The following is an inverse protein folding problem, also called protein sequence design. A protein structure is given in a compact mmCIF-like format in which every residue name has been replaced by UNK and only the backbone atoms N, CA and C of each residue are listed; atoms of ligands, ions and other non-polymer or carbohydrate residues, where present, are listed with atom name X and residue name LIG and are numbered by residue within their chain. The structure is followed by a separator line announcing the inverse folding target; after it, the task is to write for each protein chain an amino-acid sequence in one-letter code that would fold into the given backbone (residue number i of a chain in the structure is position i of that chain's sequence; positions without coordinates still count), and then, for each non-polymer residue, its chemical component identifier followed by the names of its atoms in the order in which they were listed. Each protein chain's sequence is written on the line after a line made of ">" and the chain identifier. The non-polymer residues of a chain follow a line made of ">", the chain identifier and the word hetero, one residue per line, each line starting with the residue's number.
data_IF_678263109471
#
_entry.id   IF_678263109471
#
_cell.length_a   1.000
_cell.length_b   1.000
_cell.length_c   1.000
_cell.angle_alpha   90.00
_cell.angle_beta   90.00
_cell.angle_gamma   90.00
#
_symmetry.space_group_name_H-M   'P 1'
#
loop_
_entity.id
_entity.type
_entity.pdbx_description
1 polymer ?
#
# COMPACT_ATOMS: atom_id res chain seq x y z
N UNK A 1 7.98 2.93 -28.11
CA UNK A 1 7.64 3.62 -26.71
C UNK A 1 8.36 2.48 -26.01
N UNK A 2 8.91 3.01 -24.59
CA UNK A 2 9.49 2.09 -23.69
C UNK A 2 8.54 2.37 -22.38
N UNK A 3 8.20 0.79 -22.01
CA UNK A 3 7.67 0.67 -20.54
C UNK A 3 8.85 0.53 -19.55
N UNK A 4 8.38 1.14 -18.23
CA UNK A 4 9.07 1.42 -17.15
C UNK A 4 7.90 0.70 -16.25
N UNK A 5 8.29 -0.39 -15.13
CA UNK A 5 7.50 -1.05 -14.54
C UNK A 5 8.16 -1.10 -12.97
N UNK A 6 7.08 -0.67 -12.16
CA UNK A 6 8.10 0.10 -11.07
C UNK A 6 7.14 -1.34 -9.65
N UNK A 7 7.81 -1.73 -8.82
CA UNK A 7 7.36 -2.22 -7.78
C UNK A 7 7.12 -1.41 -6.84
N UNK A 8 6.42 -1.43 -5.42
CA UNK A 8 5.90 -0.47 -4.41
C UNK A 8 6.79 -0.75 -3.62
N UNK A 9 6.42 -1.81 -2.63
CA UNK A 9 6.76 -2.26 -1.02
C UNK A 9 8.33 -2.89 -1.46
N UNK A 10 9.47 -2.10 -0.64
CA UNK A 10 10.76 -2.53 -0.54
C UNK A 10 11.35 -1.71 -2.07
N UNK A 11 10.77 -1.60 -3.17
CA UNK A 11 11.30 -0.43 -3.91
C UNK A 11 11.41 0.40 -3.96
N UNK A 12 9.74 1.46 -3.77
CA UNK A 12 10.26 3.09 -3.82
C UNK A 12 9.52 3.35 -2.60
N UNK A 13 8.78 2.58 -1.57
CA UNK A 13 8.79 2.75 -0.17
C UNK A 13 9.68 1.86 0.46
N UNK A 14 10.04 2.10 1.62
CA UNK A 14 11.34 1.76 2.61
C UNK A 14 11.07 0.39 2.76
N UNK A 15 9.37 0.54 3.57
CA UNK A 15 9.02 -0.69 3.65
C UNK A 15 7.72 -0.80 3.63
N UNK A 16 6.68 -2.12 3.68
CA UNK A 16 5.45 -2.51 3.46
C UNK A 16 4.77 -1.36 4.24
N UNK A 17 3.34 -1.25 2.82
CA UNK A 17 2.55 0.26 3.50
C UNK A 17 1.25 -0.81 3.33
N UNK A 18 1.04 -1.40 3.57
CA UNK A 18 -0.49 -1.73 4.25
C UNK A 18 -0.15 -1.62 5.62
N UNK A 19 0.51 -2.21 6.38
CA UNK A 19 0.74 -2.86 7.95
C UNK A 19 0.18 -0.98 8.46
N UNK A 20 1.04 0.19 7.83
CA UNK A 20 1.66 1.04 8.71
C UNK A 20 -0.34 1.50 8.32
N UNK A 21 -0.03 1.62 7.23
CA UNK A 21 -1.79 2.03 6.87
C UNK A 21 -2.92 2.12 7.56
N UNK A 22 -3.13 0.53 7.93
CA UNK A 22 -3.91 -0.07 8.70
C UNK A 22 -3.95 0.55 9.82
N UNK A 23 -2.52 0.27 10.55
CA UNK A 23 -2.59 0.66 12.13
C UNK A 23 -2.63 2.22 12.88
N UNK A 24 -2.58 3.05 11.53
CA UNK A 24 -2.62 4.52 11.46
C UNK A 24 -3.99 4.84 11.31
N UNK A 25 -4.95 3.37 10.80
CA UNK A 25 -6.30 4.17 10.56
C UNK A 25 -6.60 3.43 11.98
N UNK A 26 -6.44 2.80 12.58
CA UNK A 26 -6.74 2.14 14.02
C UNK A 26 -6.96 2.80 14.93
N UNK A 27 -5.25 3.46 15.06
CA UNK A 27 -4.98 4.40 16.43
C UNK A 27 -6.06 5.30 15.99
N UNK A 28 -6.07 6.05 15.20
CA UNK A 28 -7.82 7.05 15.33
C UNK A 28 -9.05 6.86 15.66
N UNK A 29 -9.13 5.46 15.81
CA UNK A 29 -10.61 5.23 16.19
C UNK A 29 -9.71 3.44 17.44
N UNK A 30 -9.88 3.93 18.76
CA UNK A 30 -8.97 2.96 19.40
C UNK A 30 -9.58 1.66 20.19
N UNK A 31 -11.55 2.10 20.51
CA UNK A 31 -12.25 0.64 19.57
C UNK A 31 -11.99 -0.39 19.33
N UNK A 32 -11.14 -0.06 17.58
CA UNK A 32 -11.26 -0.74 16.99
C UNK A 32 -9.63 -1.51 16.94
N UNK A 33 -8.61 -0.97 17.82
CA UNK A 33 -7.75 -1.72 18.09
C UNK A 33 -8.09 -2.89 18.54
N UNK A 34 -8.97 -3.35 19.33
CA UNK A 34 -9.65 -4.99 19.26
C UNK A 34 -9.74 -5.82 18.61
N UNK A 35 -9.94 -4.94 17.22
CA UNK A 35 -9.91 -5.88 15.92
C UNK A 35 -8.60 -6.07 15.42
N UNK A 36 -7.43 -6.10 16.36
CA UNK A 36 -6.19 -6.61 15.92
C UNK A 36 -6.02 -8.00 16.37
N UNK A 37 -6.73 -8.62 17.24
CA UNK A 37 -6.59 -9.84 18.15
C UNK A 37 -7.26 -11.00 16.68
N UNK A 38 -8.20 -10.43 16.44
CA UNK A 38 -8.59 -11.39 15.00
C UNK A 38 -7.23 -11.37 13.95
N UNK A 39 -6.49 -10.86 13.86
CA UNK A 39 -4.98 -11.20 12.95
C UNK A 39 -4.68 -12.09 13.43
N UNK A 40 -4.56 -12.38 14.90
CA UNK A 40 -3.74 -13.52 15.91
C UNK A 40 -3.20 -15.11 14.79
N UNK A 41 -5.07 -15.32 14.48
CA UNK A 41 -4.93 -16.99 13.54
C UNK A 41 -3.88 -16.43 12.26
N UNK A 42 -4.04 -15.60 11.87
CA UNK A 42 -3.33 -15.27 10.69
C UNK A 42 -1.29 -15.60 10.67
N UNK A 43 -1.52 -14.59 11.53
CA UNK A 43 0.05 -14.62 12.19
C UNK A 43 0.50 -15.80 12.57
N UNK A 44 0.12 -16.60 13.28
CA UNK A 44 0.37 -18.39 13.66
C UNK A 44 0.61 -18.81 11.96
N UNK A 45 -0.56 -19.01 11.31
CA UNK A 45 -0.30 -19.18 10.05
C UNK A 45 1.25 -19.03 9.14
N UNK A 46 1.02 -17.51 9.22
CA UNK A 46 1.91 -17.14 8.64
C UNK A 46 3.75 -17.84 9.39
N UNK A 47 3.94 -18.04 10.49
CA UNK A 47 4.39 -18.75 11.13
C UNK A 47 4.68 -20.25 10.50
N UNK A 48 3.74 -20.83 10.26
CA UNK A 48 4.39 -22.18 9.51
C UNK A 48 4.60 -21.99 7.40
N UNK A 49 3.35 -21.29 6.99
CA UNK A 49 3.27 -20.89 5.29
C UNK A 49 4.07 -20.18 4.97
N UNK A 50 4.87 -19.14 6.02
CA UNK A 50 4.93 -17.96 5.05
C UNK A 50 4.49 -17.25 4.12
N UNK A 51 3.15 -17.22 4.14
CA UNK A 51 2.42 -16.53 3.07
C UNK A 51 1.62 -15.06 3.59
N UNK A 52 2.83 -14.32 3.11
CA UNK A 52 2.63 -12.70 3.31
C UNK A 52 1.32 -12.32 2.40
N UNK A 53 0.56 -12.59 1.13
CA UNK A 53 -0.81 -12.75 0.93
C UNK A 53 -2.15 -12.98 1.83
N UNK A 54 -1.95 -14.06 2.26
CA UNK A 54 -2.54 -14.60 3.60
C UNK A 54 -2.81 -13.65 4.73
N UNK A 55 -1.62 -13.43 5.20
CA UNK A 55 -1.48 -12.26 6.35
C UNK A 55 -2.45 -11.35 5.90
N UNK A 56 -1.32 -10.46 4.78
CA UNK A 56 -2.46 -8.94 4.08
C UNK A 56 -4.19 -9.05 3.90
N UNK A 57 -4.61 -10.02 3.79
CA UNK A 57 -5.94 -10.54 3.72
C UNK A 57 -6.79 -11.06 4.91
N UNK A 58 -5.91 -11.51 5.63
CA UNK A 58 -6.56 -11.74 7.48
C UNK A 58 -6.89 -10.22 8.12
N UNK A 59 -5.19 -9.79 7.94
CA UNK A 59 -5.50 -7.83 8.41
C UNK A 59 -6.71 -7.28 7.85
N UNK A 60 -7.17 -6.95 6.99
CA UNK A 60 -8.01 -6.58 6.17
C UNK A 60 -8.81 -7.08 6.62
N UNK A 61 -9.51 -8.25 6.61
CA UNK A 61 -10.97 -8.87 7.04
C UNK A 61 -11.40 -8.64 8.71
N UNK A 62 -9.70 -8.83 9.44
CA UNK A 62 -10.40 -8.24 10.70
C UNK A 62 -10.47 -6.68 11.07
N UNK A 63 -9.93 -6.01 10.06
CA UNK A 63 -9.71 -4.77 10.66
C UNK A 63 -10.63 -3.51 9.64
N UNK A 64 -10.85 -4.02 8.35
CA UNK A 64 -11.53 -2.94 7.54
C UNK A 64 -12.87 -3.92 7.26
N UNK A 65 -13.07 -4.75 7.65
CA UNK A 65 -14.16 -5.17 7.15
C UNK A 65 -15.55 -4.34 7.53
N UNK A 66 -16.50 -4.02 6.42
CA UNK A 66 -17.73 -3.34 6.59
C UNK A 66 -17.13 -1.72 6.23
N UNK A 67 -16.01 -1.64 6.18
CA UNK A 67 -15.80 -0.32 6.12
C UNK A 67 -16.05 0.41 4.34
N UNK A 68 -16.77 1.39 4.62
CA UNK A 68 -16.59 2.14 3.22
C UNK A 68 -15.64 2.70 2.65
N UNK A 69 -15.07 2.15 1.26
CA UNK A 69 -13.87 2.67 0.71
C UNK A 69 -13.85 4.03 0.24
N UNK A 70 -14.98 5.11 0.31
CA UNK A 70 -15.59 6.39 0.59
C UNK A 70 -14.76 6.73 2.35
N UNK A 71 -14.64 5.92 3.11
CA UNK A 71 -14.10 6.52 4.34
C UNK A 71 -12.94 6.49 4.16
N UNK A 72 -12.33 5.53 3.76
CA UNK A 72 -10.97 5.32 3.47
C UNK A 72 -10.23 6.11 2.99
N UNK A 73 -10.60 6.97 1.74
CA UNK A 73 -10.10 7.75 1.03
C UNK A 73 -9.17 8.77 1.36
N UNK A 74 -9.71 9.51 2.09
CA UNK A 74 -9.10 11.07 2.50
C UNK A 74 -7.84 10.35 3.78
N UNK A 75 -8.01 9.51 4.54
CA UNK A 75 -7.16 8.67 5.00
C UNK A 75 -6.14 8.00 4.51
N UNK A 76 -6.39 7.51 3.12
CA UNK A 76 -5.21 6.56 2.20
C UNK A 76 -4.55 7.86 1.43
N UNK A 77 -5.14 8.95 1.20
CA UNK A 77 -4.39 10.38 0.39
C UNK A 77 -3.25 10.16 0.95
N UNK A 78 -3.88 11.15 2.48
CA UNK A 78 -2.85 11.66 3.95
C UNK A 78 -1.78 10.63 3.97
N UNK A 79 -1.94 9.58 3.87
CA UNK A 79 -1.09 8.17 4.54
C UNK A 79 0.12 8.23 3.04
N UNK A 80 -0.62 8.13 1.76
CA UNK A 80 0.16 8.44 0.51
C UNK A 80 1.36 9.15 0.66
N UNK A 81 0.78 10.13 0.48
CA UNK A 81 1.46 11.84 0.81
C UNK A 81 2.47 11.80 1.79
N UNK A 82 2.43 11.58 3.44
CA UNK A 82 2.96 11.73 3.95
C UNK A 82 4.20 10.36 4.01
N UNK A 83 3.51 9.26 2.97
CA UNK A 83 4.77 8.38 2.91
C UNK A 83 5.89 8.83 1.63
N UNK A 84 5.35 9.29 0.73
CA UNK A 84 5.85 9.60 -0.16
C UNK A 84 7.28 10.74 0.39
N UNK A 85 6.89 11.54 1.29
CA UNK A 85 7.80 12.45 1.74
C UNK A 85 8.63 12.20 2.98
N UNK A 86 8.66 11.14 3.33
CA UNK A 86 9.34 10.34 4.28
C UNK A 86 9.73 9.45 4.58
N UNK A 87 8.66 8.46 3.79
CA UNK A 87 8.71 6.62 3.53
C UNK A 87 9.51 6.39 2.44
N UNK A 88 9.68 7.09 1.01
CA UNK A 88 10.49 6.44 0.16
C UNK A 88 12.08 6.85 -0.37
N UNK A 89 12.55 5.85 -0.56
CA UNK A 89 13.78 5.96 -1.35
C UNK A 89 14.21 6.81 -2.54
N UNK A 90 14.56 7.93 -2.14
CA UNK A 90 15.06 9.17 -2.37
C UNK A 90 15.67 8.83 -4.07
N UNK A 91 16.41 7.70 -4.50
CA UNK A 91 16.61 7.30 -5.49
C UNK A 91 15.99 6.80 -6.37
N UNK A 92 14.93 5.89 -5.92
CA UNK A 92 13.70 5.47 -6.29
C UNK A 92 12.52 6.60 -7.06
N UNK A 93 12.79 7.51 -6.59
CA UNK A 93 11.58 8.59 -6.99
C UNK A 93 12.66 9.62 -8.07
N UNK A 94 13.56 10.13 -7.61
CA UNK A 94 14.73 10.32 -9.06
C UNK A 94 14.44 9.74 -10.20
N UNK A 95 14.58 8.37 -9.86
CA UNK A 95 14.46 7.32 -11.69
C UNK A 95 13.09 7.02 -11.75
N UNK A 96 11.60 7.28 -10.86
CA UNK A 96 10.38 7.15 -11.55
C UNK A 96 10.82 8.62 -12.54
N UNK A 97 11.24 10.15 -11.51
CA UNK A 97 11.30 11.44 -12.69
C UNK A 97 12.17 11.12 -13.74
N UNK A 98 13.16 10.48 -13.37
CA UNK A 98 13.82 10.33 -14.94
C UNK A 98 12.65 9.52 -16.19
N UNK A 99 11.97 8.32 -15.77
CA UNK A 99 11.64 7.78 -16.59
C UNK A 99 10.38 8.07 -17.25
N UNK A 100 9.87 9.18 -16.32
CA UNK A 100 8.63 10.11 -17.09
C UNK A 100 9.33 11.39 -17.71
N UNK A 101 10.04 11.72 -17.40
CA UNK A 101 11.14 13.15 -17.80
C UNK A 101 11.33 12.21 -19.57
N UNK A 102 11.74 11.50 -19.51
CA UNK A 102 12.25 10.30 -20.71
C UNK A 102 10.80 10.21 -21.81
N UNK A 103 9.72 10.51 -21.32
CA UNK A 103 8.46 10.02 -22.12
C UNK A 103 8.06 8.80 -21.93
N UNK A 104 8.57 7.52 -20.76
CA UNK A 104 8.37 6.14 -21.15
C UNK A 104 6.91 5.91 -20.25
N UNK A 105 6.10 5.47 -20.04
CA UNK A 105 4.86 4.56 -20.24
C UNK A 105 5.41 3.90 -19.11
N UNK A 106 5.10 4.92 -17.93
CA UNK A 106 4.68 4.42 -16.30
C UNK A 106 3.80 3.42 -15.68
N UNK A 107 4.19 1.77 -15.56
CA UNK A 107 3.42 1.49 -14.62
C UNK A 107 3.73 1.29 -12.87
N UNK A 108 2.55 1.40 -12.30
CA UNK A 108 3.07 1.00 -11.01
C UNK A 108 2.21 -0.45 -10.89
N UNK A 109 3.39 -1.29 -10.63
CA UNK A 109 2.54 -2.66 -10.21
C UNK A 109 2.75 -3.38 -8.62
N UNK A 110 2.11 -3.76 -8.06
CA UNK A 110 2.52 -4.06 -6.15
C UNK A 110 1.22 -4.92 -6.13
N UNK A 111 1.89 -6.06 -5.20
CA UNK A 111 0.90 -7.29 -4.70
C UNK A 111 0.40 -6.38 -3.53
N UNK A 112 0.39 -5.27 -3.30
CA UNK A 112 -0.32 -4.53 -2.39
C UNK A 112 -1.43 -3.95 -3.20
N UNK A 113 -2.61 -3.57 -2.12
CA UNK A 113 -3.95 -3.30 -2.43
C UNK A 113 -5.21 -2.40 -3.07
N UNK A 114 -5.71 -2.55 -4.18
CA UNK A 114 -6.38 -1.49 -4.67
C UNK A 114 -6.95 -0.20 -4.46
N UNK A 115 -7.19 -0.36 -3.13
CA UNK A 115 -7.97 0.98 -2.14
C UNK A 115 -6.74 2.20 -2.16
N UNK A 116 -5.41 1.78 -2.08
CA UNK A 116 -4.58 2.89 -2.37
C UNK A 116 -3.57 2.80 -2.94
N UNK A 117 -3.44 1.81 -3.30
CA UNK A 117 -2.11 1.55 -4.89
C UNK A 117 -1.80 3.17 -5.64
N UNK A 118 -3.22 2.54 -6.49
CA UNK A 118 -3.94 3.31 -7.25
C UNK A 118 -3.05 5.04 -6.86
N UNK A 119 -3.48 5.62 -5.81
CA UNK A 119 -3.31 6.87 -4.85
C UNK A 119 -1.60 7.04 -5.24
N UNK A 120 -0.86 6.08 -4.74
CA UNK A 120 0.50 6.30 -5.07
C UNK A 120 1.00 6.81 -6.46
N UNK A 121 0.48 5.83 -7.73
CA UNK A 121 0.68 5.82 -8.80
C UNK A 121 0.03 7.04 -9.37
N UNK A 122 -1.03 7.80 -8.78
CA UNK A 122 -1.87 9.39 -8.76
C UNK A 122 -0.82 10.22 -8.76
N UNK A 123 0.33 10.18 -7.13
CA UNK A 123 0.67 11.20 -6.78
C UNK A 123 1.92 11.56 -7.13
N UNK A 124 2.42 9.97 -7.76
CA UNK A 124 4.13 9.94 -8.16
C UNK A 124 3.96 10.50 -9.68
N UNK A 125 2.70 10.26 -10.54
CA UNK A 125 2.63 10.66 -11.60
C UNK A 125 2.73 9.71 -12.89
N UNK A 126 2.45 8.49 -11.98
CA UNK A 126 2.61 6.89 -13.26
C UNK A 126 1.22 7.15 -14.06
N UNK A 127 1.12 6.26 -14.75
CA UNK A 127 0.35 6.39 -16.43
C UNK A 127 -1.12 5.27 -16.06
N UNK A 128 -0.31 4.18 -15.23
CA UNK A 128 -1.21 3.34 -14.99
C UNK A 128 -0.36 2.51 -13.21
N UNK A 129 -1.59 2.07 -12.70
CA UNK A 129 -1.51 1.46 -11.51
C UNK A 129 -2.32 0.10 -11.47
N UNK A 130 -1.70 -1.12 -10.82
CA UNK A 130 -1.70 -2.41 -11.32
C UNK A 130 -1.79 -3.36 -9.51
N UNK A 131 -2.74 -3.34 -9.18
CA UNK A 131 -2.61 -3.84 -7.25
C UNK A 131 -3.41 -5.01 -7.02
N UNK A 132 -3.45 -5.91 -6.17
CA UNK A 132 -4.41 -6.76 -5.52
C UNK A 132 -5.88 -6.02 -5.35
N UNK A 133 -7.11 -6.70 -6.05
CA UNK A 133 -8.16 -6.20 -5.86
C UNK A 133 -8.32 -6.94 -4.28
N UNK A 134 -9.40 -6.45 -3.78
CA UNK A 134 -10.05 -6.46 -2.15
C UNK A 134 -11.62 -6.02 -2.02
#
# INVERSE_FOLDING_TARGET
>A
MTLAVFDLDGTISHHDTLFPLVLRWLVRRPWRLLKLLGVVPGLLRFAFERDRGALKQSLLRATLRGTPRTELAAHCERFVTDTISSGCFAEALATVRRHREAGHFLVLMSASVDFYVPEFGRQLGFDRALSTGV
#
